data_IF_254817076761
#
_entry.id   IF_254817076761
#
_cell.length_a   1.000
_cell.length_b   1.000
_cell.length_c   1.000
_cell.angle_alpha   90.00
_cell.angle_beta   90.00
_cell.angle_gamma   90.00
#
_symmetry.space_group_name_H-M   'P 1'
#
loop_
_entity.id
_entity.type
_entity.pdbx_description
1 polymer ?
#
# COMPACT_ATOMS: atom_id res chain seq x y z
N UNK A 1 15.96 4.97 25.18
CA UNK A 1 15.74 5.14 26.74
C UNK A 1 13.96 5.79 26.65
N UNK A 2 14.40 7.20 25.69
CA UNK A 2 13.14 8.12 26.08
C UNK A 2 11.85 7.25 25.20
N UNK A 3 11.58 6.29 24.30
CA UNK A 3 10.47 6.14 24.26
C UNK A 3 9.55 5.62 25.18
N UNK A 4 10.09 4.80 25.96
CA UNK A 4 9.18 4.30 26.87
C UNK A 4 8.60 5.28 27.91
N UNK A 5 9.21 6.64 28.09
CA UNK A 5 9.07 7.74 28.95
C UNK A 5 7.61 8.45 28.17
N UNK A 6 7.72 8.51 26.58
CA UNK A 6 6.55 8.74 26.22
C UNK A 6 5.71 8.01 25.91
N UNK A 7 5.71 6.91 25.80
CA UNK A 7 4.85 5.45 26.16
C UNK A 7 3.68 5.10 27.62
N UNK A 8 4.38 5.66 28.88
CA UNK A 8 4.19 5.88 30.26
C UNK A 8 2.90 6.84 30.24
N UNK A 9 3.11 8.62 29.20
CA UNK A 9 2.06 9.25 29.19
C UNK A 9 1.25 8.68 28.99
N UNK A 10 0.83 7.60 27.94
CA UNK A 10 -0.63 7.61 27.27
C UNK A 10 -0.43 7.58 26.01
N UNK A 11 1.12 8.48 25.31
CA UNK A 11 0.83 9.05 23.82
C UNK A 11 -0.46 8.52 22.92
N UNK A 12 -0.75 9.16 21.78
CA UNK A 12 -1.84 8.46 21.34
C UNK A 12 -1.48 8.45 19.84
N UNK A 13 -0.52 9.39 20.03
CA UNK A 13 0.55 9.59 18.87
C UNK A 13 2.00 9.55 18.71
N UNK A 14 2.35 8.33 17.81
CA UNK A 14 4.34 8.44 18.00
C UNK A 14 4.53 8.35 16.24
N UNK A 15 5.54 9.03 16.08
CA UNK A 15 6.19 9.12 15.06
C UNK A 15 7.89 9.57 15.21
N UNK A 16 8.39 8.22 14.63
CA UNK A 16 9.64 7.87 14.65
C UNK A 16 10.78 7.84 13.81
N UNK A 17 11.83 9.03 13.10
CA UNK A 17 12.40 9.11 11.72
C UNK A 17 14.07 8.54 12.27
N UNK A 18 14.67 7.60 11.67
CA UNK A 18 15.86 7.02 11.65
C UNK A 18 16.01 7.16 10.30
N UNK A 19 17.85 7.68 10.55
CA UNK A 19 18.38 7.53 9.70
C UNK A 19 18.65 6.21 8.77
N UNK A 20 18.65 6.15 7.49
CA UNK A 20 19.25 4.88 6.97
C UNK A 20 20.20 4.36 6.73
N UNK A 21 21.80 5.06 7.29
CA UNK A 21 22.85 5.26 7.22
C UNK A 21 23.76 4.95 8.56
N UNK A 22 22.99 4.22 9.32
CA UNK A 22 23.39 4.23 10.68
C UNK A 22 23.80 2.53 10.69
N UNK A 23 24.99 1.66 10.59
CA UNK A 23 25.83 0.82 11.22
C UNK A 23 25.34 -0.04 12.40
N UNK A 24 23.95 0.87 13.28
CA UNK A 24 23.44 0.32 14.55
C UNK A 24 21.63 0.12 13.84
N UNK A 25 21.25 -0.72 13.85
CA UNK A 25 20.22 -0.92 13.33
C UNK A 25 19.16 -0.53 14.84
N UNK A 26 18.35 0.31 14.73
CA UNK A 26 17.49 0.82 15.98
C UNK A 26 16.76 -0.03 16.36
N UNK A 27 16.41 -0.88 17.12
CA UNK A 27 15.69 -1.79 17.58
C UNK A 27 14.87 -0.81 18.74
N UNK A 28 13.33 -1.02 18.20
CA UNK A 28 12.27 -0.03 19.00
C UNK A 28 12.01 -1.36 20.29
N UNK A 29 11.75 -0.59 21.65
CA UNK A 29 11.40 -1.23 22.97
C UNK A 29 10.26 -2.29 22.16
N UNK A 30 10.15 -2.99 23.25
CA UNK A 30 8.97 -3.95 23.10
C UNK A 30 7.35 -3.22 23.48
N UNK A 31 7.82 -2.54 24.99
CA UNK A 31 6.66 -1.86 24.98
C UNK A 31 5.55 -1.50 24.02
N UNK A 32 6.41 -0.25 23.20
CA UNK A 32 5.90 0.08 22.24
C UNK A 32 4.70 -0.73 21.56
N UNK A 33 5.13 -2.22 21.15
CA UNK A 33 4.24 -3.10 20.74
C UNK A 33 2.47 -3.46 21.64
N UNK A 34 3.05 -2.87 23.01
CA UNK A 34 1.80 -3.26 24.00
C UNK A 34 1.12 -2.18 24.11
N UNK A 35 1.45 -1.36 24.17
CA UNK A 35 0.77 0.07 24.33
C UNK A 35 -0.99 0.54 23.93
N UNK A 36 -1.35 0.58 25.15
CA UNK A 36 -2.88 0.55 24.75
C UNK A 36 -3.58 1.93 24.13
N UNK A 37 -2.92 2.78 24.68
CA UNK A 37 -3.05 4.21 24.34
C UNK A 37 -2.90 4.39 22.51
N UNK A 38 -1.50 3.84 22.17
CA UNK A 38 -1.35 4.56 21.21
C UNK A 38 -2.58 3.74 20.12
N UNK A 39 -3.07 4.91 19.08
CA UNK A 39 -3.67 5.22 18.01
C UNK A 39 -3.23 5.40 16.68
N UNK A 40 -1.77 5.92 16.87
CA UNK A 40 -1.33 6.53 14.94
C UNK A 40 0.37 6.02 15.31
N UNK A 41 0.66 5.24 15.00
CA UNK A 41 1.90 4.92 14.95
C UNK A 41 2.76 4.99 13.52
N UNK A 42 3.67 6.14 13.30
CA UNK A 42 4.49 6.21 12.08
C UNK A 42 6.12 6.01 12.59
N UNK A 43 6.32 5.07 11.64
CA UNK A 43 7.75 4.51 11.49
C UNK A 43 8.78 4.68 9.97
N UNK A 44 9.99 5.21 10.35
CA UNK A 44 10.43 5.57 9.15
C UNK A 44 11.97 5.54 8.94
N UNK A 45 12.37 4.93 8.18
CA UNK A 45 14.05 4.40 8.48
C UNK A 45 14.39 3.36 8.59
N UNK A 46 15.57 3.76 8.71
CA UNK A 46 16.35 2.48 9.31
C UNK A 46 16.20 1.73 10.90
N UNK A 47 14.81 1.62 11.27
CA UNK A 47 14.28 0.87 11.82
C UNK A 47 13.96 -0.49 11.89
N UNK A 48 14.69 -1.73 12.63
CA UNK A 48 14.68 -3.17 12.89
C UNK A 48 13.26 -3.20 13.52
N UNK A 49 12.35 -3.39 12.55
CA UNK A 49 11.03 -4.14 13.48
C UNK A 49 11.22 -5.70 13.92
N UNK A 50 11.82 -6.01 15.22
CA UNK A 50 11.44 -7.10 15.79
C UNK A 50 10.19 -7.25 16.82
N UNK A 51 9.04 -7.48 16.15
CA UNK A 51 7.78 -7.60 16.41
C UNK A 51 7.57 -8.77 17.72
N UNK A 52 7.62 -8.72 19.29
CA UNK A 52 7.35 -9.85 20.45
C UNK A 52 6.25 -10.49 20.01
N UNK A 53 5.95 -11.83 20.27
CA UNK A 53 4.83 -12.66 20.29
C UNK A 53 3.51 -12.21 21.02
N UNK A 54 4.00 -11.60 22.25
CA UNK A 54 2.54 -10.61 22.71
C UNK A 54 2.27 -9.54 22.22
N UNK A 55 2.15 -9.15 21.40
CA UNK A 55 2.02 -7.78 20.45
C UNK A 55 0.70 -7.46 20.68
N UNK A 56 0.40 -6.29 21.36
CA UNK A 56 -1.30 -6.03 21.18
C UNK A 56 -1.22 -4.83 21.42
N UNK A 57 -2.02 -3.83 20.02
CA UNK A 57 -1.87 -2.49 19.91
C UNK A 57 -3.77 -2.21 19.86
N UNK A 58 -4.62 -2.55 20.75
CA UNK A 58 -6.07 -2.66 20.57
C UNK A 58 -6.45 -1.15 19.91
N UNK A 59 -5.57 0.20 20.28
CA UNK A 59 -6.21 1.11 19.93
C UNK A 59 -5.66 1.67 18.60
N UNK A 60 -4.74 1.21 18.28
CA UNK A 60 -4.23 1.76 16.81
C UNK A 60 -5.27 1.50 15.22
N UNK A 61 -5.25 2.66 15.07
CA UNK A 61 -5.87 2.88 13.84
C UNK A 61 -5.10 3.58 13.12
N UNK A 62 -4.03 4.17 12.97
CA UNK A 62 -3.23 4.96 11.28
C UNK A 62 -1.96 3.64 11.90
N UNK A 63 -1.19 2.90 11.10
CA UNK A 63 0.53 2.26 10.86
C UNK A 63 0.90 2.87 9.80
N UNK A 64 1.94 3.65 10.16
CA UNK A 64 2.66 3.99 8.55
C UNK A 64 4.20 3.59 9.08
N UNK A 65 4.52 2.50 7.99
CA UNK A 65 5.83 1.78 7.83
C UNK A 65 6.36 2.42 6.44
N UNK A 66 7.61 3.14 7.03
CA UNK A 66 8.40 3.39 5.75
C UNK A 66 9.69 3.56 5.70
N UNK A 67 10.35 2.43 4.86
CA UNK A 67 11.71 1.74 4.67
C UNK A 67 11.95 1.27 6.20
N UNK A 68 10.83 0.31 6.56
CA UNK A 68 11.50 -0.47 7.76
C UNK A 68 11.95 -1.30 7.38
N UNK A 69 13.40 -2.53 8.40
CA UNK A 69 13.38 -3.37 8.05
C UNK A 69 12.59 -4.59 8.87
N UNK A 70 12.35 -5.94 8.15
CA UNK A 70 11.96 -6.53 9.24
C UNK A 70 12.61 -7.72 9.56
N UNK A 71 12.72 -8.26 10.86
CA UNK A 71 13.59 -8.81 11.73
C UNK A 71 13.61 -10.86 11.16
N UNK A 72 12.22 -10.82 11.18
CA UNK A 72 11.46 -11.95 10.65
C UNK A 72 10.52 -11.53 9.58
N UNK A 73 10.09 -12.38 8.58
CA UNK A 73 9.04 -12.22 7.05
C UNK A 73 7.69 -12.23 8.52
N UNK A 74 7.41 -13.16 9.18
CA UNK A 74 6.30 -12.96 9.69
C UNK A 74 5.84 -11.84 10.61
N UNK A 75 6.91 -10.50 10.98
CA UNK A 75 7.35 -9.90 11.67
C UNK A 75 5.82 -8.73 11.58
N UNK A 76 5.66 -8.27 10.25
CA UNK A 76 4.32 -7.55 9.67
C UNK A 76 3.33 -8.34 9.77
N UNK A 77 2.78 -9.46 9.49
CA UNK A 77 1.73 -10.21 9.95
C UNK A 77 1.24 -10.54 11.25
N UNK A 78 2.06 -10.44 12.22
CA UNK A 78 2.00 -10.81 12.87
C UNK A 78 1.42 -9.38 14.20
N UNK A 79 2.03 -8.27 13.64
CA UNK A 79 1.49 -6.86 13.98
C UNK A 79 0.49 -6.73 13.54
N UNK A 80 -0.25 -6.78 12.18
CA UNK A 80 -1.43 -6.44 12.00
C UNK A 80 -2.38 -7.09 12.34
N UNK A 81 -2.43 -8.74 12.67
CA UNK A 81 -2.97 -9.34 13.11
C UNK A 81 -3.53 -9.38 14.40
N UNK A 82 -2.75 -8.25 15.34
CA UNK A 82 -2.94 -7.97 16.54
C UNK A 82 -3.04 -5.94 16.82
N UNK A 83 -3.86 -5.84 15.73
CA UNK A 83 -4.11 -4.23 15.60
C UNK A 83 -5.97 -4.53 15.12
N UNK A 84 -6.52 -5.14 15.98
CA UNK A 84 -8.02 -4.91 15.55
C UNK A 84 -8.46 -3.98 14.61
N UNK A 85 -8.43 -2.66 15.25
CA UNK A 85 -9.36 -1.39 15.06
C UNK A 85 -8.38 -0.66 13.92
N UNK A 86 -7.43 -1.38 13.22
CA UNK A 86 -6.59 -0.56 12.39
C UNK A 86 -7.23 -0.46 10.52
N UNK A 87 -7.53 1.01 10.28
CA UNK A 87 -8.24 1.82 9.41
C UNK A 87 -7.67 2.18 8.30
N UNK A 88 -6.31 2.76 8.65
CA UNK A 88 -5.55 3.31 7.62
C UNK A 88 -3.93 2.72 7.62
N UNK A 89 -3.28 1.64 6.63
CA UNK A 89 -1.81 1.39 6.41
C UNK A 89 -0.95 1.86 5.36
N UNK A 90 -0.07 2.17 6.08
CA UNK A 90 0.83 2.65 4.53
C UNK A 90 2.09 2.18 5.14
N UNK A 91 2.28 1.24 3.64
CA UNK A 91 3.83 0.25 3.79
C UNK A 91 4.73 0.89 2.57
N UNK A 92 5.56 1.05 2.72
CA UNK A 92 7.33 1.60 1.68
C UNK A 92 7.77 0.57 1.51
N UNK A 93 7.90 -0.05 0.71
CA UNK A 93 9.33 -1.02 0.34
C UNK A 93 10.49 -0.22 -0.16
N UNK A 94 10.95 0.21 0.62
CA UNK A 94 12.01 0.59 -0.30
C UNK A 94 13.58 0.03 -0.27
N UNK A 95 13.49 -0.37 1.00
CA UNK A 95 15.27 -1.66 0.95
C UNK A 95 15.30 -2.86 0.83
N UNK A 96 16.87 -3.26 0.47
CA UNK A 96 16.99 -4.21 -0.77
C UNK A 96 16.77 -6.05 -0.19
N UNK A 97 15.95 -5.62 1.35
CA UNK A 97 15.72 -6.93 1.70
C UNK A 97 14.55 -8.20 0.89
N UNK A 98 14.76 -8.94 0.71
CA UNK A 98 13.86 -9.97 0.12
C UNK A 98 12.73 -10.25 1.20
N UNK A 99 11.91 -9.90 1.33
CA UNK A 99 10.50 -9.88 1.79
C UNK A 99 9.66 -11.00 1.96
N UNK A 100 10.20 -11.55 1.08
CA UNK A 100 8.87 -13.27 0.16
C UNK A 100 7.96 -13.01 0.41
N UNK A 101 6.82 -12.91 1.08
CA UNK A 101 5.24 -13.62 0.84
C UNK A 101 5.02 -11.82 1.77
N UNK A 102 4.08 -10.94 1.18
CA UNK A 102 3.07 -9.98 1.69
C UNK A 102 1.79 -10.11 1.77
N UNK A 103 1.33 -10.38 2.69
CA UNK A 103 0.20 -10.64 3.03
C UNK A 103 -0.34 -9.61 4.30
N UNK A 104 -1.36 -9.12 3.46
CA UNK A 104 -2.69 -8.42 4.21
C UNK A 104 -4.36 -8.72 4.30
N UNK A 105 -4.00 -9.25 5.90
CA UNK A 105 -5.89 -9.65 6.53
C UNK A 105 -6.09 -8.83 7.46
N UNK A 106 -7.05 -7.54 7.02
CA UNK A 106 -6.89 -6.43 8.03
C UNK A 106 -8.73 -6.62 7.80
N UNK A 107 -9.46 -6.94 8.38
CA UNK A 107 -11.41 -7.16 8.24
C UNK A 107 -11.68 -5.34 8.39
N UNK A 108 -10.88 -4.37 9.19
CA UNK A 108 -11.20 -3.31 9.80
C UNK A 108 -10.19 -2.34 8.59
N UNK A 109 -9.29 -2.99 8.04
CA UNK A 109 -8.96 -1.66 6.88
C UNK A 109 -9.40 -1.04 5.58
N UNK A 110 -9.63 -0.01 5.88
CA UNK A 110 -10.71 0.58 4.87
C UNK A 110 -9.66 1.61 4.14
N UNK A 111 -8.18 2.01 4.25
CA UNK A 111 -7.42 2.66 3.12
C UNK A 111 -5.70 1.83 3.29
N UNK A 112 -5.34 1.34 2.05
CA UNK A 112 -4.01 0.93 1.99
C UNK A 112 -3.55 1.71 1.11
N UNK A 113 -2.23 1.91 1.51
CA UNK A 113 -1.66 2.69 0.23
C UNK A 113 0.26 1.58 0.36
N UNK A 114 0.51 0.97 -0.80
CA UNK A 114 1.69 0.07 -0.83
C UNK A 114 2.45 1.22 -1.72
N UNK A 115 3.60 0.89 -1.28
CA UNK A 115 4.80 1.48 -1.90
C UNK A 115 6.54 -0.07 -2.37
N UNK A 116 5.80 -0.30 -3.60
CA UNK A 116 7.21 -1.20 -3.86
C UNK A 116 8.23 -0.49 -4.98
N UNK A 117 9.65 -0.46 -4.23
CA UNK A 117 10.91 -0.20 -4.61
C UNK A 117 11.13 -0.90 -5.51
N UNK A 118 12.29 -0.60 -6.71
CA UNK A 118 12.99 -0.97 -7.63
C UNK A 118 13.68 -2.46 -6.88
N UNK A 119 14.02 -3.28 -8.18
CA UNK A 119 14.23 -4.72 -7.44
C UNK A 119 13.82 -5.61 -6.31
N UNK A 120 12.73 -5.52 -6.30
CA UNK A 120 12.24 -6.53 -5.41
C UNK A 120 11.99 -7.92 -5.62
N UNK A 121 12.03 -8.84 -4.91
CA UNK A 121 11.68 -10.32 -5.11
C UNK A 121 10.87 -10.19 -4.20
N UNK A 122 9.31 -10.21 -4.14
CA UNK A 122 8.14 -10.75 -3.74
C UNK A 122 7.88 -12.29 -4.53
N UNK A 123 7.99 -12.76 -3.40
CA UNK A 123 7.03 -14.21 -3.82
C UNK A 123 5.55 -13.89 -4.46
N UNK A 124 4.86 -13.63 -3.37
CA UNK A 124 2.95 -13.46 -3.30
C UNK A 124 2.75 -12.12 -2.53
N UNK A 125 2.10 -11.47 -3.13
CA UNK A 125 1.08 -10.86 -2.91
C UNK A 125 -0.12 -11.07 -2.39
N UNK A 126 -0.65 -10.79 -0.99
CA UNK A 126 -1.81 -11.21 -0.63
C UNK A 126 -2.60 -10.07 -0.17
N UNK A 127 -3.55 -9.39 -0.79
CA UNK A 127 -4.14 -8.74 -0.13
C UNK A 127 -5.96 -9.27 0.32
N UNK A 128 -6.62 -9.52 1.47
CA UNK A 128 -7.79 -9.83 1.70
C UNK A 128 -8.13 -8.84 3.28
N UNK A 129 -9.03 -8.04 2.57
CA UNK A 129 -9.54 -6.33 3.26
C UNK A 129 -11.01 -6.31 3.04
N UNK A 130 -11.76 -6.86 3.40
CA UNK A 130 -13.45 -6.68 3.28
C UNK A 130 -14.14 -5.05 3.49
N UNK A 131 -13.15 -4.75 4.18
CA UNK A 131 -13.77 -3.03 4.79
C UNK A 131 -12.99 -2.28 3.26
N UNK A 132 -12.16 -2.68 2.39
CA UNK A 132 -11.42 -1.56 1.90
C UNK A 132 -12.06 -0.51 1.13
N UNK A 133 -11.69 0.77 1.33
CA UNK A 133 -12.62 1.94 0.33
C UNK A 133 -11.25 2.36 -0.21
N UNK A 134 -10.23 2.43 -0.10
CA UNK A 134 -9.27 3.36 -0.75
C UNK A 134 -8.14 2.09 -0.69
N UNK A 135 -7.66 2.20 -2.40
CA UNK A 135 -6.29 1.41 -2.82
C UNK A 135 -5.46 2.31 -3.29
N UNK A 136 -4.37 2.30 -3.09
CA UNK A 136 -2.76 3.38 -3.20
C UNK A 136 -1.83 1.95 -3.76
N UNK A 137 -1.61 1.44 -5.07
CA UNK A 137 -0.18 0.66 -5.06
C UNK A 137 0.49 1.35 -6.29
N UNK A 138 1.88 1.93 -5.89
CA UNK A 138 2.83 2.37 -6.46
C UNK A 138 3.87 1.02 -6.63
N UNK A 139 3.92 0.60 -7.58
CA UNK A 139 5.04 -0.40 -7.88
C UNK A 139 6.22 -0.02 -9.18
N UNK A 140 7.52 0.35 -8.67
CA UNK A 140 8.44 0.61 -9.13
C UNK A 140 9.19 -0.21 -9.85
N UNK A 141 9.37 -2.08 -9.59
CA UNK A 141 9.72 -2.87 -10.24
C UNK A 141 9.16 -3.14 -11.53
N UNK A 142 10.31 -3.77 -12.34
CA UNK A 142 9.85 -3.95 -13.57
C UNK A 142 9.60 -5.81 -13.58
N UNK A 143 10.14 -6.67 -12.98
CA UNK A 143 9.32 -7.92 -12.84
C UNK A 143 7.74 -8.01 -12.43
N UNK A 144 7.34 -8.85 -12.66
CA UNK A 144 5.92 -9.40 -11.84
C UNK A 144 6.16 -10.26 -10.80
N UNK A 145 5.49 -9.91 -10.42
CA UNK A 145 4.96 -10.67 -9.14
C UNK A 145 3.44 -11.61 -8.96
N UNK A 146 3.57 -12.50 -8.48
CA UNK A 146 2.09 -12.97 -8.53
C UNK A 146 1.17 -12.24 -7.23
N UNK A 147 0.06 -11.70 -7.86
CA UNK A 147 -0.72 -11.11 -6.94
C UNK A 147 -2.23 -11.64 -7.06
N UNK A 148 -2.08 -11.78 -5.30
CA UNK A 148 -3.80 -12.69 -5.04
C UNK A 148 -4.59 -11.03 -4.19
N UNK A 149 -4.84 -10.75 -5.00
CA UNK A 149 -6.43 -9.47 -4.47
C UNK A 149 -7.63 -10.15 -4.58
N UNK A 150 -8.10 -10.50 -2.90
CA UNK A 150 -9.39 -10.83 -2.88
C UNK A 150 -10.42 -10.33 -3.22
N UNK A 151 -11.83 -10.04 -3.30
CA UNK A 151 -13.12 -9.66 -3.40
C UNK A 151 -13.31 -8.47 -2.47
N UNK A 152 -13.00 -7.01 -2.69
CA UNK A 152 -13.21 -6.00 -2.41
C UNK A 152 -14.64 -5.23 -1.95
N UNK A 153 -15.42 -5.38 -1.74
CA UNK A 153 -16.46 -5.22 -2.03
C UNK A 153 -17.01 -3.85 -2.12
N UNK A 154 -16.25 -2.83 -1.51
CA UNK A 154 -16.50 -1.29 -0.82
C UNK A 154 -15.36 -0.78 -1.71
N UNK A 155 -14.50 -1.20 -2.21
CA UNK A 155 -13.47 -0.37 -2.93
C UNK A 155 -14.11 0.74 -3.44
N UNK A 156 -14.35 1.53 -3.44
CA UNK A 156 -14.19 2.68 -4.12
C UNK A 156 -13.55 3.62 -4.72
N UNK A 157 -12.39 3.60 -4.63
CA UNK A 157 -11.20 4.70 -5.20
C UNK A 157 -9.92 3.74 -5.33
N UNK A 158 -9.23 3.46 -6.29
CA UNK A 158 -7.84 3.36 -6.54
C UNK A 158 -6.57 3.96 -7.29
N UNK A 159 -6.32 4.23 -7.02
CA UNK A 159 -4.77 4.56 -7.69
C UNK A 159 -4.01 3.65 -7.78
N UNK A 160 -3.38 3.33 -9.12
CA UNK A 160 -2.60 2.40 -9.38
C UNK A 160 -0.77 3.27 -10.28
N UNK A 161 0.07 2.82 -9.70
CA UNK A 161 0.82 3.24 -10.61
C UNK A 161 2.56 1.98 -10.65
N UNK A 162 2.00 1.08 -11.75
CA UNK A 162 3.04 0.12 -12.35
C UNK A 162 3.54 0.36 -13.81
N UNK A 163 5.14 -0.17 -12.87
CA UNK A 163 6.07 -0.68 -14.04
C UNK A 163 5.79 -1.67 -14.98
N UNK A 164 5.32 -2.90 -14.23
CA UNK A 164 5.06 -3.72 -14.92
C UNK A 164 3.93 -3.55 -15.64
N UNK A 165 4.00 -5.21 -16.98
CA UNK A 165 3.23 -5.30 -17.70
C UNK A 165 1.61 -6.17 -17.32
N UNK A 166 1.86 -7.06 -15.66
CA UNK A 166 1.19 -8.23 -15.60
C UNK A 166 0.25 -7.50 -14.81
N UNK A 167 -1.19 -6.88 -15.19
CA UNK A 167 -1.88 -6.73 -14.05
C UNK A 167 -3.23 -7.10 -13.94
N UNK A 168 -3.46 -8.53 -14.52
CA UNK A 168 -5.05 -8.60 -14.94
C UNK A 168 -4.95 -9.18 -13.97
N UNK A 169 -4.61 -9.81 -12.54
CA UNK A 169 -5.37 -9.87 -11.43
C UNK A 169 -5.94 -8.83 -10.32
N UNK A 170 -4.91 -7.75 -10.72
CA UNK A 170 -4.96 -5.98 -9.81
C UNK A 170 -6.33 -5.59 -10.58
N UNK A 171 -5.87 -5.74 -12.09
CA UNK A 171 -7.09 -4.77 -13.22
C UNK A 171 -8.37 -5.85 -12.38
N UNK A 172 -8.51 -6.95 -12.72
CA UNK A 172 -9.60 -7.66 -12.23
C UNK A 172 -10.62 -7.30 -10.92
N UNK A 173 -9.62 -6.73 -9.45
CA UNK A 173 -9.97 -6.62 -8.49
C UNK A 173 -10.51 -5.29 -8.08
N UNK A 174 -10.31 -4.43 -9.41
CA UNK A 174 -10.57 -3.13 -9.00
C UNK A 174 -12.11 -2.76 -9.84
N UNK A 175 -12.37 -3.46 -10.66
CA UNK A 175 -13.36 -3.05 -11.87
C UNK A 175 -14.58 -3.04 -11.15
N UNK A 176 -14.75 -2.58 -9.86
CA UNK A 176 -16.39 -1.92 -9.13
C UNK A 176 -15.97 -0.97 -8.64
N UNK A 177 -14.83 -0.05 -8.40
CA UNK A 177 -14.42 1.13 -8.28
C UNK A 177 -15.03 1.99 -9.10
N UNK A 178 -15.35 3.65 -8.32
CA UNK A 178 -16.09 4.83 -8.95
C UNK A 178 -14.49 5.72 -9.15
N UNK A 179 -13.62 5.75 -8.62
CA UNK A 179 -12.52 6.39 -9.04
C UNK A 179 -11.81 5.54 -9.54
N UNK A 180 -10.46 5.74 -10.68
CA UNK A 180 -9.69 5.23 -10.68
C UNK A 180 -8.42 6.46 -11.38
N UNK A 181 -7.33 6.16 -10.48
CA UNK A 181 -6.53 7.13 -11.07
C UNK A 181 -5.11 6.02 -11.50
N UNK A 182 -4.50 6.09 -12.90
CA UNK A 182 -4.00 4.79 -13.28
C UNK A 182 -2.63 5.68 -13.79
N UNK A 183 -1.10 5.30 -14.06
CA UNK A 183 -0.36 5.66 -14.21
C UNK A 183 0.34 4.41 -14.53
N UNK A 184 0.54 3.84 -16.19
CA UNK A 184 0.94 2.42 -16.34
C UNK A 184 1.23 2.37 -17.51
N UNK A 185 2.56 1.59 -18.12
CA UNK A 185 3.16 1.74 -18.88
C UNK A 185 2.17 0.32 -19.79
N UNK A 186 1.62 -0.51 -19.03
CA UNK A 186 0.82 -1.88 -19.58
C UNK A 186 -0.56 -1.52 -20.04
N UNK A 187 -0.55 -2.23 -21.27
CA UNK A 187 -1.90 -2.69 -21.78
C UNK A 187 -2.48 -3.07 -21.16
N UNK A 188 -4.36 -3.11 -20.97
CA UNK A 188 -5.05 -3.80 -20.52
C UNK A 188 -5.41 -5.10 -21.11
N UNK A 189 -5.77 -6.21 -20.21
CA UNK A 189 -6.54 -7.32 -21.57
C UNK A 189 -7.47 -6.68 -21.77
N UNK A 190 -7.82 -7.24 -22.98
CA UNK A 190 -9.44 -7.15 -23.61
C UNK A 190 -10.23 -7.85 -22.34
N UNK A 191 -11.81 -7.30 -21.95
CA UNK A 191 -12.60 -8.17 -20.94
C UNK A 191 -12.83 -7.42 -19.59
N UNK A 192 -12.53 -6.40 -19.32
CA UNK A 192 -12.63 -5.86 -17.90
C UNK A 192 -13.80 -4.53 -18.53
N UNK A 193 -14.74 -4.86 -17.21
CA UNK A 193 -15.95 -3.74 -17.15
C UNK A 193 -15.78 -2.45 -16.58
N UNK A 194 -15.89 -1.69 -16.59
CA UNK A 194 -15.69 -0.56 -15.38
C UNK A 194 -17.13 -0.50 -14.83
N UNK A 195 -18.36 -0.86 -14.47
CA UNK A 195 -19.17 -0.43 -14.51
C UNK A 195 -19.71 0.75 -14.07
N UNK A 196 -18.99 0.75 -12.88
CA UNK A 196 -18.81 1.70 -11.74
C UNK A 196 -18.28 2.82 -11.80
N UNK A 197 -17.08 2.71 -12.93
CA UNK A 197 -16.09 4.49 -12.67
C UNK A 197 -17.26 5.29 -13.12
N UNK A 198 -16.66 6.43 -12.52
CA UNK A 198 -17.58 7.72 -12.69
C UNK A 198 -16.40 8.23 -13.17
N UNK A 199 -14.99 8.25 -12.60
CA UNK A 199 -13.78 9.50 -12.90
C UNK A 199 -12.95 8.42 -12.63
N UNK A 200 -11.91 8.79 -14.03
CA UNK A 200 -10.77 8.28 -14.88
C UNK A 200 -9.69 9.39 -14.77
N UNK A 201 -8.51 9.02 -14.38
CA UNK A 201 -7.28 9.87 -14.79
C UNK A 201 -6.17 8.92 -14.67
N UNK A 202 -5.59 9.34 -16.27
CA UNK A 202 -5.01 8.34 -17.54
C UNK A 202 -3.28 9.66 -16.93
N UNK A 203 -2.33 9.23 -16.35
CA UNK A 203 -1.29 9.36 -16.65
C UNK A 203 -0.44 7.99 -17.69
N UNK A 204 -0.25 8.56 -19.22
CA UNK A 204 0.15 8.16 -19.96
C UNK A 204 1.56 7.94 -20.45
N UNK A 205 2.42 7.31 -20.49
CA UNK A 205 3.95 7.21 -20.86
C UNK A 205 4.19 7.07 -21.77
N UNK A 206 2.88 6.99 -22.98
CA UNK A 206 3.52 6.39 -24.42
C UNK A 206 2.66 7.09 -25.13
N UNK A 207 3.55 7.23 -26.76
CA UNK A 207 3.17 8.37 -27.47
C UNK A 207 2.09 8.02 -28.56
N UNK A 208 1.51 6.97 -27.96
CA UNK A 208 -0.07 6.68 -28.58
C UNK A 208 -0.91 5.96 -27.95
N UNK A 209 -1.67 7.58 -26.88
CA UNK A 209 -2.57 6.91 -26.18
C UNK A 209 -3.79 6.61 -26.58
N UNK A 210 -4.18 6.47 -27.86
CA UNK A 210 -6.00 6.54 -28.59
C UNK A 210 -6.02 5.16 -28.28
N UNK A 211 -5.75 4.09 -28.16
CA UNK A 211 -6.01 2.91 -28.49
C UNK A 211 -6.93 2.45 -27.11
N UNK A 212 -5.91 2.75 -26.06
CA UNK A 212 -6.51 2.28 -24.36
C UNK A 212 -7.03 3.45 -24.15
N UNK A 213 -7.29 4.55 -24.50
CA UNK A 213 -8.55 5.07 -24.34
C UNK A 213 -9.61 5.43 -24.67
N UNK A 214 -9.85 4.57 -26.12
CA UNK A 214 -10.53 4.07 -27.00
C UNK A 214 -11.63 2.94 -26.28
N UNK A 215 -10.81 2.22 -25.65
CA UNK A 215 -11.27 0.81 -24.63
C UNK A 215 -11.26 1.50 -23.59
N UNK A 216 -11.24 2.00 -22.58
CA UNK A 216 -11.48 2.59 -21.64
C UNK A 216 -13.29 3.16 -21.18
N UNK A 217 -12.98 3.68 -22.77
CA UNK A 217 -14.14 4.77 -22.96
C UNK A 217 -15.56 3.82 -23.13
N UNK A 218 -15.22 2.54 -23.70
CA UNK A 218 -16.05 1.46 -24.60
C UNK A 218 -16.03 0.72 -23.17
N UNK A 219 -15.44 0.36 -22.20
CA UNK A 219 -15.47 -0.23 -21.10
C UNK A 219 -15.69 0.21 -19.96
N UNK A 220 -16.00 1.70 -19.74
CA UNK A 220 -16.53 2.02 -19.05
C UNK A 220 -17.96 3.02 -18.83
N UNK A 221 -19.13 2.63 -19.47
CA UNK A 221 -20.52 2.91 -19.82
C UNK A 221 -20.79 4.35 -19.22
N UNK A 222 -20.52 4.21 -17.79
CA UNK A 222 -20.72 5.21 -16.50
C UNK A 222 -20.12 6.87 -16.44
N UNK A 223 -18.50 6.62 -17.03
CA UNK A 223 -17.87 7.77 -16.79
C UNK A 223 -18.39 8.77 -16.87
N UNK A 224 -18.05 9.79 -16.36
CA UNK A 224 -18.87 11.13 -16.23
C UNK A 224 -17.45 12.18 -16.84
N UNK A 225 -16.62 11.56 -15.71
CA UNK A 225 -15.06 12.50 -16.08
C UNK A 225 -14.13 11.82 -16.42
N UNK A 226 -13.22 12.25 -17.05
CA UNK A 226 -11.83 11.88 -17.76
C UNK A 226 -10.72 12.56 -17.66
N UNK A 227 -9.64 12.63 -17.01
CA UNK A 227 -8.39 13.22 -17.04
C UNK A 227 -7.53 12.81 -17.24
N UNK A 228 -6.51 13.82 -18.39
CA UNK A 228 -5.63 12.66 -19.31
C UNK A 228 -4.39 14.16 -19.17
N UNK A 229 -3.44 13.15 -18.34
CA UNK A 229 -2.09 14.09 -18.43
C UNK A 229 -1.19 13.05 -19.15
N UNK A 230 -0.55 13.86 -20.27
CA UNK A 230 0.46 13.36 -21.17
C UNK A 230 1.74 14.05 -20.75
N UNK A 231 3.13 13.49 -20.44
CA UNK A 231 4.17 14.04 -19.47
C UNK A 231 5.07 15.37 -20.20
N UNK A 232 4.57 16.09 -19.63
CA UNK A 232 5.54 16.93 -18.83
C UNK A 232 5.40 17.37 -17.90
N UNK A 233 5.32 17.20 -16.66
CA UNK A 233 5.38 17.63 -14.89
C UNK A 233 5.84 16.32 -14.17
N UNK A 234 6.88 16.39 -13.74
CA UNK A 234 7.78 15.72 -12.68
C UNK A 234 7.02 16.13 -11.80
N UNK A 235 5.84 16.53 -11.10
CA UNK A 235 5.50 16.56 -10.04
C UNK A 235 5.22 15.40 -8.95
N UNK A 236 6.09 15.22 -8.38
CA UNK A 236 6.78 14.07 -7.27
C UNK A 236 5.03 14.49 -6.18
N UNK A 237 4.33 13.41 -6.20
CA UNK A 237 3.11 13.16 -5.40
C UNK A 237 3.66 12.18 -4.63
N UNK A 238 4.74 13.13 -3.58
CA UNK A 238 5.30 12.03 -2.75
C UNK A 238 3.87 12.90 -1.19
N UNK A 239 3.71 12.39 -0.78
CA UNK A 239 2.75 13.15 0.39
C UNK A 239 1.43 11.90 1.47
#
# INVERSE_FOLDING_TARGET
>A
MWVVVVLSRYVRELEIYSSCYQDKQNILPSSLYTCKSLVILKLNGGILMDVPRMVCLPSLKTLVLKGVNYFKQESLQRLLSNCPVLEDLVVNLCHHDNMGKFIVIVPSLQRLSLYIGYKRVLDEFVIDTPSLEYFKLVDRNYDSHPCLIENMPKLTEAYVDVRSTDLQSLIGSITSVKRLIISSKAMFGDGYIFNRLERLTLHVLEENPSNLLSQFLKDSPNLQELEYFSELDDVCFFY
#
